data_IF_537401497722
#
_entry.id   IF_537401497722
#
_cell.length_a   1.000
_cell.length_b   1.000
_cell.length_c   1.000
_cell.angle_alpha   90.00
_cell.angle_beta   90.00
_cell.angle_gamma   90.00
#
_symmetry.space_group_name_H-M   'P 1'
#
loop_
_entity.id
_entity.type
_entity.pdbx_description
1 polymer ?
#
# COMPACT_ATOMS: atom_id res chain seq x y z
N UNK A 1 43.44 -1.63 57.25
CA UNK A 1 42.54 -1.02 56.73
C UNK A 1 42.79 -0.39 55.61
N UNK A 2 42.58 -0.83 53.76
CA UNK A 2 41.82 0.34 53.28
C UNK A 2 41.13 -0.80 51.98
N UNK A 3 39.93 -0.08 51.25
CA UNK A 3 39.21 -0.70 50.93
C UNK A 3 39.23 -1.39 49.55
N UNK A 4 38.99 -2.68 49.17
CA UNK A 4 38.61 -2.37 48.03
C UNK A 4 37.58 -2.12 47.13
N UNK A 5 37.85 -1.15 46.11
CA UNK A 5 36.81 -0.61 45.64
C UNK A 5 36.58 -1.60 44.36
N UNK A 6 35.54 -2.60 44.51
CA UNK A 6 34.71 -3.04 43.55
C UNK A 6 34.10 -1.98 42.54
N UNK A 7 34.27 -1.99 41.04
CA UNK A 7 34.05 -1.14 40.22
C UNK A 7 33.02 -2.10 39.23
N UNK A 8 31.57 -2.13 39.73
CA UNK A 8 30.87 -2.39 38.81
C UNK A 8 30.50 -1.91 37.66
N UNK A 9 31.15 -2.93 36.70
CA UNK A 9 30.54 -2.28 35.61
C UNK A 9 29.30 -2.71 35.06
N UNK A 10 28.29 -1.75 34.96
CA UNK A 10 27.22 -1.75 33.97
C UNK A 10 27.23 -2.02 32.51
N UNK A 11 27.26 -3.47 31.51
CA UNK A 11 27.19 -3.31 30.78
C UNK A 11 25.84 -3.04 29.93
N UNK A 12 25.59 -2.14 29.31
CA UNK A 12 24.50 -1.67 28.50
C UNK A 12 24.65 -2.84 27.55
N UNK A 13 23.88 -3.63 27.53
CA UNK A 13 23.63 -4.48 26.41
C UNK A 13 23.04 -4.11 25.82
N UNK A 14 22.76 -3.67 24.24
CA UNK A 14 22.41 -3.14 23.56
C UNK A 14 21.38 -4.39 22.90
N UNK A 15 20.25 -4.55 23.08
CA UNK A 15 19.07 -5.51 23.31
C UNK A 15 19.44 -6.37 21.78
N UNK A 16 19.50 -7.89 21.64
CA UNK A 16 20.06 -8.19 21.10
C UNK A 16 19.45 -8.35 19.43
N UNK A 17 19.58 -8.06 18.63
CA UNK A 17 19.01 -7.72 17.02
C UNK A 17 17.85 -8.92 17.02
N UNK A 18 16.64 -8.72 16.95
CA UNK A 18 15.40 -9.99 16.93
C UNK A 18 15.74 -10.80 16.11
N UNK A 19 16.14 -11.94 16.63
CA UNK A 19 16.70 -12.74 15.72
C UNK A 19 14.68 -13.68 15.03
N UNK A 20 14.36 -13.84 13.96
CA UNK A 20 13.21 -13.71 13.19
C UNK A 20 13.61 -15.29 12.68
N UNK A 21 12.63 -16.21 12.97
CA UNK A 21 11.92 -17.45 12.39
C UNK A 21 10.89 -17.13 11.21
N UNK A 22 10.00 -16.39 11.53
CA UNK A 22 9.22 -15.61 10.65
C UNK A 22 8.94 -14.46 10.49
N UNK A 23 9.44 -13.24 9.48
CA UNK A 23 9.59 -11.71 9.60
C UNK A 23 8.33 -11.33 9.32
N UNK A 24 7.64 -10.01 9.95
CA UNK A 24 6.39 -9.56 9.41
C UNK A 24 6.16 -8.90 7.93
N UNK A 25 5.25 -9.23 7.77
CA UNK A 25 5.03 -9.26 6.20
C UNK A 25 4.09 -8.36 5.98
N UNK A 26 3.73 -6.96 6.46
CA UNK A 26 2.81 -5.96 5.68
C UNK A 26 2.64 -5.85 4.42
N UNK A 27 1.03 -5.60 4.33
CA UNK A 27 0.27 -4.98 3.21
C UNK A 27 0.88 -3.55 3.20
N UNK A 28 1.54 -2.81 2.05
CA UNK A 28 1.19 -1.72 2.14
C UNK A 28 0.07 -0.94 1.85
N UNK A 29 -0.23 0.27 2.44
CA UNK A 29 -1.22 0.70 2.78
C UNK A 29 -1.50 1.36 1.21
N UNK A 30 -2.92 1.71 1.02
CA UNK A 30 -3.37 1.57 -0.78
C UNK A 30 -2.80 3.11 -0.68
N UNK A 31 -3.03 3.90 -0.46
CA UNK A 31 -2.94 5.29 -0.64
C UNK A 31 -1.34 5.58 -1.02
N UNK A 32 -1.04 5.18 0.28
CA UNK A 32 0.83 5.22 0.39
C UNK A 32 1.75 4.63 -1.04
N UNK A 33 0.96 3.62 -0.74
CA UNK A 33 1.70 2.84 -2.03
C UNK A 33 1.17 3.49 -3.67
N UNK A 34 0.16 4.09 -3.94
CA UNK A 34 -0.36 4.57 -5.20
C UNK A 34 1.03 6.37 -4.99
N UNK A 35 0.68 6.90 -4.00
CA UNK A 35 1.80 7.99 -4.07
C UNK A 35 3.03 7.94 -3.74
N UNK A 36 3.41 6.12 -4.19
CA UNK A 36 5.04 5.66 -3.78
C UNK A 36 5.31 6.59 -2.89
N UNK A 37 5.00 6.83 -1.88
CA UNK A 37 5.35 6.86 0.01
C UNK A 37 5.94 6.24 0.51
N UNK A 38 7.14 6.51 1.29
CA UNK A 38 8.24 5.51 1.96
C UNK A 38 7.25 5.93 3.48
N UNK A 39 7.45 5.08 4.39
CA UNK A 39 7.24 4.82 5.60
C UNK A 39 8.42 4.42 6.45
N UNK A 40 8.16 4.51 8.01
CA UNK A 40 8.88 3.83 8.68
C UNK A 40 8.11 3.43 9.94
N UNK A 41 7.74 2.09 10.97
CA UNK A 41 6.70 1.77 11.83
C UNK A 41 7.83 1.48 13.19
N UNK A 42 8.46 1.90 14.33
CA UNK A 42 8.93 1.25 15.36
C UNK A 42 7.54 0.60 16.32
N UNK A 43 7.89 -0.58 16.50
CA UNK A 43 6.91 -1.67 17.35
C UNK A 43 7.64 -1.73 18.91
N UNK A 44 6.54 -1.92 19.86
CA UNK A 44 6.88 -3.17 20.95
C UNK A 44 5.80 -3.83 20.96
N UNK A 45 6.72 -4.78 21.37
CA UNK A 45 5.71 -6.13 21.73
C UNK A 45 5.95 -7.23 22.81
N UNK A 46 5.31 -7.94 23.27
CA UNK A 46 5.53 -9.13 24.14
C UNK A 46 6.11 -10.13 23.43
N UNK A 47 7.29 -10.95 23.43
CA UNK A 47 7.20 -12.42 23.24
C UNK A 47 6.64 -13.34 24.05
N UNK A 48 5.84 -14.30 23.57
CA UNK A 48 6.01 -15.88 24.39
C UNK A 48 7.22 -15.99 24.26
N UNK A 49 6.70 -17.57 25.08
CA UNK A 49 7.85 -19.38 24.87
C UNK A 49 8.13 -19.92 23.79
N UNK A 50 6.67 -19.37 22.69
CA UNK A 50 6.90 -20.00 21.28
C UNK A 50 6.99 -19.36 20.11
N UNK A 51 7.95 -17.93 20.39
CA UNK A 51 8.02 -16.91 19.81
C UNK A 51 6.91 -16.25 19.13
N UNK A 52 5.64 -16.18 19.33
CA UNK A 52 4.31 -15.00 19.01
C UNK A 52 4.74 -13.86 19.67
N UNK A 53 4.55 -13.22 18.81
CA UNK A 53 4.29 -11.65 19.73
C UNK A 53 2.64 -11.04 19.94
N UNK A 54 2.76 -10.77 20.95
CA UNK A 54 1.47 -10.76 21.35
C UNK A 54 1.48 -9.15 22.27
N UNK A 55 0.47 -8.00 22.46
CA UNK A 55 0.30 -6.71 22.90
C UNK A 55 1.42 -5.87 22.13
N UNK A 56 1.43 -5.97 20.99
CA UNK A 56 2.16 -4.91 20.06
C UNK A 56 1.58 -3.73 20.26
N UNK A 57 2.10 -2.41 20.56
CA UNK A 57 2.03 -1.04 20.09
C UNK A 57 3.07 -0.48 19.20
N UNK A 58 2.21 0.42 18.38
CA UNK A 58 3.06 1.64 17.90
C UNK A 58 3.62 2.71 19.01
N UNK A 59 5.14 2.55 18.64
CA UNK A 59 5.58 3.80 19.81
C UNK A 59 6.20 5.06 19.00
N UNK A 60 6.45 4.84 17.09
CA UNK A 60 6.77 5.72 16.16
C UNK A 60 6.18 5.31 14.92
N UNK A 61 5.76 5.82 14.33
CA UNK A 61 5.31 6.49 12.51
C UNK A 61 5.87 6.89 11.97
N UNK A 62 6.69 7.30 10.72
CA UNK A 62 6.88 8.24 10.39
C UNK A 62 6.33 7.70 8.45
N UNK A 63 5.90 8.50 7.92
CA UNK A 63 4.93 9.54 8.13
C UNK A 63 3.50 8.92 9.08
N UNK A 64 3.07 9.73 9.70
CA UNK A 64 1.97 9.75 10.64
C UNK A 64 0.79 9.52 9.71
N UNK A 65 -0.19 8.74 9.79
CA UNK A 65 -1.52 8.82 9.25
C UNK A 65 -1.72 8.29 7.88
N UNK A 66 -0.90 7.82 6.93
CA UNK A 66 -0.89 7.34 5.82
C UNK A 66 -1.12 5.47 6.48
N UNK A 67 -0.99 4.74 7.35
CA UNK A 67 -1.84 3.47 7.13
C UNK A 67 -0.82 3.05 7.92
N UNK A 68 0.35 3.01 7.56
CA UNK A 68 1.46 1.77 8.01
C UNK A 68 1.39 1.61 9.50
N UNK A 69 1.07 2.45 10.65
CA UNK A 69 1.01 2.00 12.13
C UNK A 69 -0.34 0.49 11.76
N UNK A 70 -1.21 0.71 11.07
CA UNK A 70 -2.38 -0.83 11.32
C UNK A 70 -2.10 -1.39 10.29
N UNK A 71 -1.00 -1.29 9.19
CA UNK A 71 -0.38 -2.42 8.63
C UNK A 71 0.90 -3.04 9.29
N UNK A 72 1.96 -2.33 9.98
CA UNK A 72 2.46 -2.89 10.78
C UNK A 72 1.91 -3.60 11.58
N UNK A 73 0.93 -3.43 12.47
CA UNK A 73 0.41 -4.29 13.44
C UNK A 73 -0.73 -5.11 13.07
N UNK A 74 -1.21 -5.34 11.86
CA UNK A 74 -1.79 -6.75 11.40
C UNK A 74 -1.11 -7.55 11.28
N UNK A 75 0.32 -6.93 10.35
CA UNK A 75 1.64 -8.22 10.39
C UNK A 75 2.42 -8.72 11.17
N UNK A 76 1.90 -8.51 12.57
CA UNK A 76 2.57 -9.30 13.82
C UNK A 76 2.43 -10.49 14.04
N UNK A 77 0.96 -10.46 13.97
CA UNK A 77 -0.08 -11.96 13.65
C UNK A 77 0.82 -13.09 12.91
N UNK A 78 1.23 -12.92 12.36
CA UNK A 78 1.92 -13.68 11.35
C UNK A 78 3.47 -14.07 11.75
N UNK A 79 4.28 -13.01 12.40
CA UNK A 79 5.35 -13.33 12.85
C UNK A 79 5.98 -13.75 13.77
N UNK A 80 7.40 -14.74 13.56
CA UNK A 80 7.43 -14.91 14.52
C UNK A 80 9.34 -14.81 14.99
N UNK A 81 9.60 -15.37 16.19
CA UNK A 81 10.96 -15.24 17.02
C UNK A 81 11.68 -16.18 16.76
N UNK A 82 12.67 -16.17 16.90
CA UNK A 82 13.31 -17.69 17.25
C UNK A 82 13.94 -17.52 18.55
N UNK A 83 14.49 -18.19 19.13
CA UNK A 83 15.23 -18.61 20.41
C UNK A 83 14.53 -17.56 21.57
N UNK A 84 13.25 -17.67 21.77
CA UNK A 84 12.91 -17.36 22.79
C UNK A 84 12.61 -18.47 23.72
N UNK A 85 13.35 -18.08 25.13
CA UNK A 85 13.19 -19.07 25.92
C UNK A 85 12.39 -19.06 27.27
N UNK A 86 11.76 -20.08 27.88
CA UNK A 86 10.70 -19.68 29.03
C UNK A 86 10.92 -18.78 30.10
N UNK A 87 12.45 -18.35 30.10
CA UNK A 87 13.11 -17.35 30.95
C UNK A 87 12.89 -16.04 30.36
N UNK A 88 13.20 -15.84 29.33
CA UNK A 88 12.38 -14.50 28.46
C UNK A 88 11.62 -14.19 27.93
N UNK A 89 10.40 -15.30 28.04
CA UNK A 89 9.11 -14.77 27.56
C UNK A 89 8.05 -13.80 28.58
N UNK A 90 7.47 -12.83 27.81
CA UNK A 90 6.87 -11.66 28.53
C UNK A 90 7.97 -10.94 28.35
N UNK A 91 9.23 -10.69 27.66
CA UNK A 91 9.65 -9.66 27.48
C UNK A 91 9.71 -8.59 26.25
N UNK A 92 9.82 -7.72 26.60
CA UNK A 92 9.57 -6.66 25.93
C UNK A 92 10.60 -6.29 24.61
N UNK A 93 10.18 -6.57 23.11
CA UNK A 93 11.24 -6.71 21.67
C UNK A 93 10.82 -5.85 21.16
N UNK A 94 11.26 -5.19 20.44
CA UNK A 94 11.40 -3.75 19.80
C UNK A 94 12.12 -4.02 19.00
N UNK A 95 11.28 -3.49 17.49
CA UNK A 95 11.54 -3.80 16.29
C UNK A 95 11.07 -2.83 15.05
N UNK A 96 11.75 -2.52 14.17
CA UNK A 96 11.13 -1.31 12.90
C UNK A 96 11.30 -1.84 11.70
N UNK A 97 9.58 -1.84 11.25
CA UNK A 97 9.33 -2.40 10.15
C UNK A 97 9.48 -0.57 9.09
N UNK A 98 10.08 -1.63 8.18
CA UNK A 98 10.45 -0.03 7.15
C UNK A 98 9.40 -0.54 5.76
N UNK A 99 8.69 0.67 5.22
CA UNK A 99 8.10 0.53 3.73
C UNK A 99 8.66 1.22 2.90
N UNK A 100 9.28 0.69 2.05
CA UNK A 100 9.90 1.01 0.94
C UNK A 100 9.17 1.47 -0.55
N UNK A 101 9.08 2.65 -0.49
CA UNK A 101 8.30 3.00 -1.98
C UNK A 101 8.44 1.96 -3.15
N UNK A 102 8.21 1.32 -3.87
CA UNK A 102 8.65 0.74 -4.98
C UNK A 102 8.94 1.50 -6.10
N UNK A 103 9.69 1.97 -7.27
CA UNK A 103 10.04 2.89 -8.03
C UNK A 103 8.65 2.29 -9.01
N UNK A 104 7.74 3.16 -8.73
CA UNK A 104 6.60 2.88 -9.69
C UNK A 104 6.02 3.70 -10.57
N UNK A 105 7.28 5.18 -10.31
CA UNK A 105 8.05 6.11 -11.49
C UNK A 105 8.49 5.69 -12.70
N UNK A 106 9.03 4.46 -12.83
CA UNK A 106 9.38 4.36 -14.21
C UNK A 106 8.79 3.01 -15.28
N UNK A 107 7.36 2.69 -14.89
CA UNK A 107 6.43 1.92 -15.53
C UNK A 107 5.14 2.54 -16.14
N UNK A 108 5.38 3.50 -16.27
CA UNK A 108 4.35 4.32 -17.17
C UNK A 108 4.28 4.03 -18.91
N UNK A 109 3.79 2.96 -19.31
CA UNK A 109 3.34 2.92 -20.51
C UNK A 109 2.82 4.44 -21.38
N UNK A 110 3.30 4.43 -22.29
CA UNK A 110 3.03 5.91 -23.44
C UNK A 110 2.05 5.63 -23.41
N UNK A 111 0.74 6.62 -23.45
CA UNK A 111 -0.71 6.27 -24.25
C UNK A 111 -0.28 5.32 -25.80
N UNK A 112 -0.96 4.69 -25.93
CA UNK A 112 -1.18 4.59 -27.21
C UNK A 112 -2.99 4.25 -28.03
N UNK A 113 -3.11 4.62 -29.11
CA UNK A 113 -4.40 4.19 -29.59
C UNK A 113 -4.75 2.40 -28.90
N UNK A 114 -5.93 2.24 -28.36
CA UNK A 114 -5.97 0.84 -28.18
C UNK A 114 -6.77 0.14 -29.52
N UNK A 115 -5.92 -1.28 -29.83
CA UNK A 115 -5.76 -1.60 -31.50
C UNK A 115 -6.96 -2.94 -31.36
N UNK A 116 -7.34 -3.48 -30.38
CA UNK A 116 -8.22 -4.37 -30.27
C UNK A 116 -9.79 -4.06 -30.78
N UNK A 117 -10.59 -5.32 -30.90
CA UNK A 117 -11.79 -5.00 -31.36
C UNK A 117 -13.15 -3.92 -30.52
N UNK A 118 -13.49 -3.15 -31.60
CA UNK A 118 -14.15 -2.21 -30.67
C UNK A 118 -15.71 -3.18 -30.10
N UNK A 119 -15.81 -2.80 -28.27
CA UNK A 119 -16.97 -3.45 -27.89
C UNK A 119 -18.33 -2.88 -28.74
N UNK A 120 -19.17 -4.18 -28.57
CA UNK A 120 -20.48 -3.58 -28.98
C UNK A 120 -21.39 -2.71 -28.10
N UNK A 121 -22.34 -1.78 -28.60
CA UNK A 121 -23.18 -0.99 -27.99
C UNK A 121 -23.86 -1.69 -26.59
N UNK A 122 -23.88 -2.57 -26.79
CA UNK A 122 -24.72 -3.90 -25.68
C UNK A 122 -23.79 -3.72 -24.25
N UNK A 123 -22.43 -4.44 -24.99
CA UNK A 123 -21.28 -4.53 -23.53
C UNK A 123 -20.71 -3.81 -22.99
N UNK A 124 -21.23 -2.00 -23.65
CA UNK A 124 -20.39 -0.74 -22.95
C UNK A 124 -21.27 -0.60 -22.14
N UNK A 125 -23.02 -0.72 -22.59
CA UNK A 125 -24.23 -0.60 -21.50
C UNK A 125 -23.65 -1.16 -20.31
N UNK A 126 -24.04 -2.56 -20.34
CA UNK A 126 -24.02 -3.59 -19.22
C UNK A 126 -22.39 -3.06 -18.59
N UNK A 127 -21.49 -3.07 -19.47
CA UNK A 127 -20.36 -2.07 -18.74
C UNK A 127 -20.48 -1.06 -17.56
N UNK A 128 -21.17 -0.69 -17.76
CA UNK A 128 -21.44 0.84 -17.52
C UNK A 128 -22.53 0.79 -16.02
N UNK A 129 -23.45 0.22 -16.39
CA UNK A 129 -24.45 -0.96 -14.84
C UNK A 129 -23.41 -1.66 -14.09
N UNK A 130 -22.81 -2.24 -14.40
CA UNK A 130 -21.31 -2.79 -13.88
C UNK A 130 -21.07 -2.08 -12.43
N UNK A 131 -20.39 -1.13 -13.24
CA UNK A 131 -19.44 0.07 -12.86
C UNK A 131 -20.21 1.11 -11.72
N UNK A 132 -21.72 1.56 -12.14
CA UNK A 132 -22.52 2.10 -11.38
C UNK A 132 -23.21 1.24 -10.04
N UNK A 133 -23.35 -0.25 -10.47
CA UNK A 133 -23.34 -1.45 -9.00
C UNK A 133 -22.00 -1.48 -8.49
N UNK A 134 -21.10 -1.23 -8.54
CA UNK A 134 -20.00 -1.22 -7.53
C UNK A 134 -19.75 -0.03 -7.09
N UNK A 135 -20.45 0.80 -7.50
CA UNK A 135 -20.49 1.91 -6.24
C UNK A 135 -19.59 3.02 -6.93
N UNK A 136 -19.33 3.23 -8.13
CA UNK A 136 -19.04 4.34 -9.03
C UNK A 136 -19.61 5.45 -9.05
N UNK A 137 -20.82 5.98 -8.79
CA UNK A 137 -21.53 6.97 -8.03
C UNK A 137 -21.41 7.70 -6.94
N UNK A 138 -20.34 6.55 -6.07
CA UNK A 138 -20.06 7.19 -4.99
C UNK A 138 -19.10 7.80 -5.47
N UNK A 139 -18.10 8.92 -4.61
CA UNK A 139 -17.04 9.20 -4.64
C UNK A 139 -15.58 8.28 -4.40
N UNK A 140 -15.21 8.16 -5.88
CA UNK A 140 -14.29 7.01 -6.64
C UNK A 140 -13.20 6.74 -5.48
N UNK A 141 -13.04 7.37 -4.62
CA UNK A 141 -12.16 7.01 -3.81
C UNK A 141 -12.68 5.98 -2.91
N UNK A 142 -13.59 5.81 -2.76
CA UNK A 142 -14.36 4.46 -1.53
C UNK A 142 -14.15 3.13 -2.82
N UNK A 143 -14.28 3.57 -3.85
CA UNK A 143 -14.99 2.22 -4.96
C UNK A 143 -13.67 1.45 -5.03
N UNK A 144 -12.88 2.06 -4.45
CA UNK A 144 -11.25 1.53 -5.15
C UNK A 144 -10.14 1.02 -3.69
N UNK A 145 -11.54 2.12 -2.51
CA UNK A 145 -10.75 2.01 -1.53
C UNK A 145 -8.96 2.83 -1.52
N UNK A 146 -8.34 3.81 -2.86
CA UNK A 146 -7.65 4.17 -3.03
C UNK A 146 -6.92 5.20 -2.10
N UNK A 147 -7.79 5.42 -1.47
CA UNK A 147 -7.61 6.01 -0.13
C UNK A 147 -7.44 5.37 1.29
N UNK A 148 -7.33 4.28 1.22
CA UNK A 148 -7.55 3.42 2.13
C UNK A 148 -6.27 3.51 2.94
N UNK A 149 -6.48 3.82 4.45
CA UNK A 149 -5.09 3.75 5.40
C UNK A 149 -4.52 5.25 5.35
N UNK A 150 -5.64 6.03 5.14
CA UNK A 150 -5.74 7.45 5.26
C UNK A 150 -6.56 7.89 6.66
N UNK A 151 -6.22 9.16 7.47
CA UNK A 151 -7.11 9.01 8.36
C UNK A 151 -8.72 9.87 7.75
N UNK A 152 -9.70 10.06 8.16
CA UNK A 152 -10.92 10.31 7.47
C UNK A 152 -10.93 11.89 7.19
N UNK A 153 -10.15 12.79 7.98
CA UNK A 153 -9.94 14.35 7.60
C UNK A 153 -8.78 14.17 6.25
N UNK A 154 -7.74 13.74 6.51
CA UNK A 154 -6.74 13.69 5.26
C UNK A 154 -7.10 13.43 4.00
N UNK A 155 -8.38 12.11 4.22
CA UNK A 155 -9.27 11.89 2.91
C UNK A 155 -10.20 12.78 2.27
N UNK A 156 -10.56 13.60 2.92
CA UNK A 156 -11.35 14.67 2.78
C UNK A 156 -11.13 15.70 1.86
N UNK A 157 -9.62 15.97 2.02
CA UNK A 157 -9.02 16.65 1.38
C UNK A 157 -7.60 16.37 0.47
N UNK A 158 -7.89 14.95 0.33
CA UNK A 158 -7.10 13.94 -0.75
C UNK A 158 -8.00 14.13 -1.93
N UNK A 159 -9.31 13.12 -1.65
CA UNK A 159 -10.42 12.52 -2.55
C UNK A 159 -10.49 13.62 -3.81
N UNK A 160 -10.46 14.89 -3.59
CA UNK A 160 -10.92 16.18 -5.10
C UNK A 160 -9.38 15.98 -5.86
N UNK A 161 -8.30 16.06 -5.39
CA UNK A 161 -6.88 15.70 -6.10
C UNK A 161 -6.24 14.48 -6.67
N UNK A 162 -7.28 13.27 -6.37
CA UNK A 162 -7.25 12.05 -6.96
C UNK A 162 -8.30 12.40 -8.29
N UNK A 163 -9.21 12.83 -7.76
CA UNK A 163 -10.25 13.09 -9.00
C UNK A 163 -9.72 13.67 -10.13
N UNK A 164 -9.04 14.99 -9.85
CA UNK A 164 -9.02 15.73 -10.60
C UNK A 164 -7.72 15.12 -11.53
N UNK A 165 -7.15 14.30 -11.03
CA UNK A 165 -5.39 13.61 -11.73
C UNK A 165 -6.72 12.43 -12.36
N UNK A 166 -7.75 11.55 -11.97
CA UNK A 166 -7.94 10.56 -12.82
C UNK A 166 -8.95 10.98 -13.06
N UNK A 167 -9.41 11.91 -14.22
CA UNK A 167 -10.66 12.51 -14.82
C UNK A 167 -11.81 11.36 -15.41
N UNK A 168 -11.30 10.38 -15.91
CA UNK A 168 -11.52 9.49 -17.01
C UNK A 168 -11.80 8.28 -16.32
N UNK A 169 -11.85 7.90 -14.73
CA UNK A 169 -11.90 6.38 -14.48
C UNK A 169 -13.06 5.86 -14.23
N UNK A 170 -14.00 6.43 -14.43
CA UNK A 170 -15.44 5.88 -14.68
C UNK A 170 -15.43 5.00 -16.47
N UNK A 171 -14.86 5.96 -17.06
CA UNK A 171 -15.12 5.46 -18.60
C UNK A 171 -13.59 4.44 -19.14
N UNK A 172 -12.31 4.83 -18.12
CA UNK A 172 -11.84 3.37 -17.96
C UNK A 172 -12.04 2.42 -17.80
N UNK A 173 -12.66 1.96 -16.23
CA UNK A 173 -13.70 1.26 -16.50
C UNK A 173 -14.68 0.37 -16.69
N UNK A 174 -15.46 1.41 -17.86
CA UNK A 174 -16.08 1.12 -18.25
C UNK A 174 -15.45 0.37 -20.06
N UNK A 175 -14.94 0.85 -20.50
CA UNK A 175 -13.30 0.43 -21.30
C UNK A 175 -12.96 -1.04 -21.06
N UNK A 176 -12.50 -1.00 -19.71
CA UNK A 176 -11.51 -2.14 -19.47
C UNK A 176 -12.56 -2.94 -19.54
N UNK A 177 -13.95 -3.12 -18.62
CA UNK A 177 -15.26 -4.09 -18.87
C UNK A 177 -15.16 -4.96 -20.06
N UNK A 178 -15.51 -3.43 -21.29
CA UNK A 178 -16.38 -3.97 -22.37
C UNK A 178 -15.18 -4.50 -23.50
N UNK A 179 -13.83 -4.14 -23.22
CA UNK A 179 -12.88 -4.95 -24.20
C UNK A 179 -12.72 -6.37 -23.40
N UNK A 180 -11.94 -6.24 -21.92
CA UNK A 180 -11.60 -7.28 -21.66
C UNK A 180 -12.96 -8.67 -21.31
N UNK A 181 -13.92 -8.24 -21.40
CA UNK A 181 -14.82 -9.95 -20.81
C UNK A 181 -15.72 -9.64 -22.36
N UNK A 182 -16.03 -10.83 -22.63
CA UNK A 182 -17.81 -11.01 -23.65
C UNK A 182 -18.71 -10.53 -22.60
N UNK A 183 -19.78 -10.32 -23.84
CA UNK A 183 -21.26 -9.71 -23.37
C UNK A 183 -21.68 -10.79 -22.81
N UNK A 184 -21.65 -12.36 -22.33
CA UNK A 184 -22.30 -13.16 -22.00
C UNK A 184 -21.33 -13.32 -20.48
N UNK A 185 -20.29 -13.00 -20.52
CA UNK A 185 -19.44 -12.81 -19.36
C UNK A 185 -19.83 -11.50 -18.40
N UNK A 186 -20.16 -10.62 -19.10
CA UNK A 186 -20.82 -9.18 -18.55
C UNK A 186 -21.96 -9.23 -17.60
N UNK A 187 -22.75 -10.12 -18.62
CA UNK A 187 -24.36 -10.45 -18.32
C UNK A 187 -24.26 -11.16 -17.13
N UNK A 188 -23.42 -12.17 -16.91
CA UNK A 188 -22.92 -13.44 -15.64
C UNK A 188 -22.52 -12.68 -14.58
N UNK A 189 -21.71 -11.03 -14.87
CA UNK A 189 -21.56 -10.45 -13.11
C UNK A 189 -22.76 -9.53 -12.98
N UNK A 190 -23.65 -8.92 -13.63
CA UNK A 190 -24.89 -8.26 -12.64
C UNK A 190 -25.15 -9.49 -11.95
N UNK A 191 -25.02 -10.76 -11.83
CA UNK A 191 -26.17 -12.01 -11.51
C UNK A 191 -25.10 -12.58 -10.82
N UNK A 192 -23.53 -11.84 -9.90
CA UNK A 192 -22.89 -12.45 -9.49
C UNK A 192 -22.11 -13.39 -10.10
N UNK A 193 -21.96 -14.19 -10.95
CA UNK A 193 -21.08 -14.62 -11.65
C UNK A 193 -19.59 -14.24 -12.33
N UNK A 194 -18.64 -14.42 -11.74
CA UNK A 194 -17.51 -14.17 -11.77
C UNK A 194 -16.43 -15.25 -13.15
N UNK A 195 -15.48 -14.69 -13.97
CA UNK A 195 -15.12 -15.39 -14.71
C UNK A 195 -13.91 -16.21 -13.90
N UNK A 196 -13.39 -17.58 -14.17
CA UNK A 196 -12.46 -17.65 -13.98
C UNK A 196 -10.78 -17.18 -14.02
N UNK A 197 -10.84 -16.60 -14.63
CA UNK A 197 -9.60 -15.57 -14.91
C UNK A 197 -9.72 -14.30 -13.92
N UNK A 198 -8.04 -14.35 -13.50
CA UNK A 198 -8.15 -12.89 -13.15
C UNK A 198 -7.53 -11.81 -14.42
N UNK A 199 -7.44 -10.16 -14.02
CA UNK A 199 -6.90 -9.38 -15.01
C UNK A 199 -5.22 -9.70 -14.51
N UNK A 200 -4.58 -9.81 -15.76
CA UNK A 200 -3.22 -9.59 -15.97
C UNK A 200 -2.55 -8.01 -15.93
N UNK A 201 -1.81 -7.59 -15.19
CA UNK A 201 -1.45 -6.29 -15.62
C UNK A 201 -0.99 -5.86 -16.58
N UNK A 202 -0.65 -7.05 -17.69
CA UNK A 202 -0.40 -7.26 -19.07
C UNK A 202 -1.66 -6.83 -19.85
N UNK A 203 -2.77 -7.46 -19.50
CA UNK A 203 -4.17 -6.83 -19.83
C UNK A 203 -4.45 -6.06 -19.68
N UNK A 204 -4.31 -5.17 -18.27
CA UNK A 204 -4.88 -3.83 -17.81
C UNK A 204 -3.73 -2.65 -18.98
N UNK A 205 -2.90 -3.01 -19.37
CA UNK A 205 -1.69 -2.34 -19.77
C UNK A 205 -2.42 -2.10 -21.88
N UNK A 206 -3.05 -3.03 -21.85
CA UNK A 206 -3.43 -3.75 -23.16
C UNK A 206 -4.84 -2.71 -23.52
N UNK A 207 -5.54 -3.26 -22.47
CA UNK A 207 -6.97 -2.67 -23.03
C UNK A 207 -7.20 -0.89 -22.19
N UNK A 208 -6.46 -0.34 -21.56
CA UNK A 208 -6.35 0.95 -21.20
C UNK A 208 -5.50 1.93 -21.82
N UNK A 209 -4.74 1.26 -22.59
CA UNK A 209 -3.47 1.48 -23.49
C UNK A 209 -3.81 3.38 -23.66
N UNK A 210 -5.32 3.61 -24.03
CA UNK A 210 -5.70 4.59 -24.99
C UNK A 210 -6.10 5.93 -23.61
N UNK A 211 -6.46 4.88 -22.58
CA UNK A 211 -6.74 6.31 -21.26
C UNK A 211 -5.32 6.24 -20.42
N UNK A 212 -4.18 6.03 -21.06
CA UNK A 212 -2.68 5.94 -20.12
C UNK A 212 -2.65 7.46 -19.88
N UNK A 213 -2.39 8.34 -18.97
CA UNK A 213 -2.17 9.69 -18.88
C UNK A 213 -1.15 10.18 -19.28
N UNK A 214 -1.14 11.53 -19.51
CA UNK A 214 0.61 12.57 -20.41
C UNK A 214 1.59 12.14 -18.88
N UNK A 215 1.01 12.76 -17.65
CA UNK A 215 1.59 12.72 -16.48
C UNK A 215 1.01 11.48 -15.33
N UNK A 216 2.03 11.21 -14.95
CA UNK A 216 1.73 10.23 -13.23
C UNK A 216 0.83 10.99 -12.36
N UNK A 217 -0.64 10.14 -12.17
CA UNK A 217 -1.45 10.68 -11.30
C UNK A 217 -0.96 10.80 -10.36
N UNK A 218 0.11 9.45 -9.68
CA UNK A 218 0.22 9.48 -8.47
C UNK A 218 1.23 10.30 -8.02
N UNK A 219 2.50 11.04 -9.11
CA UNK A 219 3.30 12.21 -9.10
C UNK A 219 2.46 13.20 -9.05
N UNK A 220 1.30 13.95 -9.33
CA UNK A 220 0.48 14.71 -9.67
C UNK A 220 -0.08 14.43 -7.67
N UNK A 221 -0.61 13.81 -7.13
CA UNK A 221 -1.39 14.08 -6.28
C UNK A 221 -0.15 13.86 -4.98
N UNK A 222 1.24 13.00 -5.18
CA UNK A 222 2.12 13.31 -4.32
C UNK A 222 2.39 14.76 -3.94
N UNK A 223 3.04 15.34 -5.38
CA UNK A 223 3.06 16.97 -5.23
C UNK A 223 2.02 17.92 -4.06
N UNK A 224 1.19 17.64 -4.80
CA UNK A 224 0.09 18.17 -4.13
C UNK A 224 -0.13 17.59 -2.25
N UNK A 225 0.01 16.55 -1.89
CA UNK A 225 -0.15 15.95 -0.76
C UNK A 225 1.36 16.55 0.18
N UNK A 226 2.83 16.28 -0.41
CA UNK A 226 3.69 17.01 -0.48
C UNK A 226 3.17 18.99 0.43
N UNK A 227 3.14 19.21 -0.47
CA UNK A 227 3.23 20.66 -0.50
C UNK A 227 1.83 21.18 0.66
N UNK A 228 1.05 20.18 1.02
CA UNK A 228 -0.63 20.39 2.02
C UNK A 228 0.29 19.78 3.59
N UNK A 229 1.32 18.59 3.31
CA UNK A 229 1.32 18.14 4.63
C UNK A 229 3.26 18.00 4.86
N UNK A 230 3.85 19.54 4.45
CA UNK A 230 4.79 19.67 4.43
C UNK A 230 6.01 18.11 4.18
N UNK A 231 5.78 17.49 3.08
CA UNK A 231 6.26 16.23 2.87
C UNK A 231 6.87 15.42 3.75
N UNK A 232 5.78 15.38 4.52
CA UNK A 232 6.41 14.27 5.67
C UNK A 232 6.89 13.02 5.19
N UNK A 233 6.43 12.17 3.96
CA UNK A 233 7.23 11.74 2.85
C UNK A 233 8.60 11.27 3.20
N UNK A 234 9.25 10.44 3.69
CA UNK A 234 10.81 10.45 3.97
C UNK A 234 10.96 10.66 1.85
N UNK A 235 11.88 11.26 1.29
CA UNK A 235 12.22 10.96 0.04
C UNK A 235 12.42 10.13 -0.47
N UNK A 236 12.48 9.63 -1.63
CA UNK A 236 12.92 8.18 -1.99
C UNK A 236 14.72 7.89 -1.54
N UNK A 237 15.24 6.94 -1.65
CA UNK A 237 17.07 7.04 -1.26
C UNK A 237 17.11 7.73 -2.82
N UNK A 238 18.37 8.59 -2.87
CA UNK A 238 18.78 8.98 -4.07
C UNK A 238 19.18 8.13 -4.95
N UNK A 239 19.17 7.88 -5.97
CA UNK A 239 19.81 6.43 -7.13
C UNK A 239 21.24 7.01 -6.80
N UNK A 240 22.15 6.67 -6.58
CA UNK A 240 23.34 6.54 -6.52
C UNK A 240 23.38 6.57 -7.89
N UNK A 241 23.38 8.16 -8.57
CA UNK A 241 24.36 8.05 -9.53
C UNK A 241 25.90 8.04 -9.60
N UNK A 242 26.63 6.82 -9.97
CA UNK A 242 27.97 7.12 -10.33
C UNK A 242 28.63 8.02 -10.67
N UNK A 243 29.36 9.03 -9.86
CA UNK A 243 30.27 10.11 -10.31
C UNK A 243 30.94 9.71 -11.46
N UNK A 244 31.09 11.08 -12.41
CA UNK A 244 31.82 10.19 -13.72
C UNK A 244 33.08 10.40 -13.34
#
# INVERSE_FOLDING_TARGET
MSLVAVAVAIAFQAPPDVEWAQRPQPECPQFACFISAAGDVQLVCQSTSDGRLEDCRVTHASPHGLGYEDAALASTSAARLRGVSAENAGGATRFTIRFRAADYADIIPKRRPYAGPEPSARAKEIAADIVIAMGADAPMDDAFQLLGGLDPERQRVVAPWVREAMPDLKQMAVAFFSRYLTEVELEGLLEGRFPDREPSITDLKYYLSDFMPDEDPALVVRARYCAAYECEITPPPETDTPAP
#
